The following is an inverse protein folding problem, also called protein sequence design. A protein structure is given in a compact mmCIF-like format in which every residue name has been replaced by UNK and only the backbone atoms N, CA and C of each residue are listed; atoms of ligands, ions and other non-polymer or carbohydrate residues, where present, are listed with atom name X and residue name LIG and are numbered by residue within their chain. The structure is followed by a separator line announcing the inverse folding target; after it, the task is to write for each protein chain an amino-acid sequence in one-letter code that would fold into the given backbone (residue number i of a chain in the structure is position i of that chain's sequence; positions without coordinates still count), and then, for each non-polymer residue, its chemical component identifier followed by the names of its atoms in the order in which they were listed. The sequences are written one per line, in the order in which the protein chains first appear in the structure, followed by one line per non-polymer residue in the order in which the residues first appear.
data_IF_041925998701
#
_entry.id   IF_041925998701
#
_cell.length_a   1.000
_cell.length_b   1.000
_cell.length_c   1.000
_cell.angle_alpha   90.00
_cell.angle_beta   90.00
_cell.angle_gamma   90.00
#
_symmetry.space_group_name_H-M   'P 1'
#
loop_
_entity.id
_entity.type
_entity.pdbx_description
1 polymer ?
#
# COMPACT_ATOMS: atom_id res chain seq x y z
N UNK A 1 -48.24 94.98 32.21
CA UNK A 1 -49.39 93.78 31.76
C UNK A 1 -48.09 92.67 30.67
N UNK A 2 -47.36 91.72 30.74
CA UNK A 2 -47.16 90.73 30.73
C UNK A 2 -47.95 90.01 29.20
N UNK A 3 -47.35 89.41 28.27
CA UNK A 3 -45.73 88.48 28.79
C UNK A 3 -45.22 87.67 27.54
N UNK A 4 -44.87 86.71 27.54
CA UNK A 4 -43.53 85.41 27.43
C UNK A 4 -44.66 85.18 25.56
N UNK A 5 -43.52 84.59 24.75
CA UNK A 5 -43.29 83.49 24.74
C UNK A 5 -41.80 83.22 23.91
N UNK A 6 -40.87 82.22 24.39
CA UNK A 6 -39.88 82.21 23.01
C UNK A 6 -40.61 80.82 22.63
N UNK A 7 -40.19 80.13 21.50
CA UNK A 7 -40.18 79.46 20.77
C UNK A 7 -38.52 78.69 20.07
N UNK A 8 -38.23 77.84 21.10
CA UNK A 8 -37.04 77.60 20.94
C UNK A 8 -37.20 76.78 19.91
N UNK A 9 -35.90 76.48 19.02
CA UNK A 9 -35.48 75.73 17.57
C UNK A 9 -35.21 73.82 18.47
N UNK A 10 -36.08 73.23 17.99
CA UNK A 10 -35.35 71.79 18.29
C UNK A 10 -34.44 71.44 17.57
N UNK A 11 -33.60 70.65 18.16
CA UNK A 11 -32.77 70.06 16.98
C UNK A 11 -33.27 68.92 16.05
N UNK A 12 -33.13 68.83 15.01
CA UNK A 12 -33.29 67.55 14.32
C UNK A 12 -33.08 66.52 14.83
N UNK A 13 -33.23 64.88 14.95
CA UNK A 13 -32.95 63.95 15.58
C UNK A 13 -32.19 63.10 14.48
N UNK A 14 -30.33 63.07 14.62
CA UNK A 14 -29.92 62.39 14.11
C UNK A 14 -29.94 60.92 14.00
N UNK A 15 -30.57 60.33 12.75
CA UNK A 15 -31.12 58.96 12.54
C UNK A 15 -29.86 57.95 11.77
N UNK A 16 -28.39 57.68 12.94
CA UNK A 16 -27.62 57.31 12.59
C UNK A 16 -28.47 55.73 12.53
N UNK A 17 -28.88 55.11 11.27
CA UNK A 17 -28.70 53.95 10.87
C UNK A 17 -27.73 53.00 11.08
N UNK A 18 -27.75 52.46 12.11
CA UNK A 18 -26.61 51.14 12.31
C UNK A 18 -27.36 50.05 11.26
N UNK A 19 -26.89 50.33 9.96
CA UNK A 19 -27.48 48.72 9.22
C UNK A 19 -26.79 47.91 9.87
N UNK A 20 -27.28 47.40 10.84
CA UNK A 20 -26.66 45.97 11.01
C UNK A 20 -26.92 44.66 10.06
N UNK A 21 -25.35 44.82 8.88
CA UNK A 21 -25.28 44.28 8.42
C UNK A 21 -25.19 42.67 8.89
N UNK A 22 -26.10 41.81 9.06
CA UNK A 22 -25.97 40.49 9.53
C UNK A 22 -25.37 39.70 7.84
N UNK A 23 -24.44 39.81 8.36
CA UNK A 23 -23.63 39.07 7.77
C UNK A 23 -24.23 37.19 7.54
N UNK A 24 -25.06 37.12 6.52
CA UNK A 24 -25.41 35.76 6.56
C UNK A 24 -24.43 34.80 5.85
N UNK A 25 -24.08 34.19 6.64
CA UNK A 25 -22.72 32.90 6.11
C UNK A 25 -23.56 32.39 5.45
N UNK A 26 -23.29 32.71 4.72
CA UNK A 26 -23.64 32.18 3.14
C UNK A 26 -22.81 30.59 3.14
N UNK A 27 -23.05 29.69 3.75
CA UNK A 27 -22.57 28.26 3.57
C UNK A 27 -22.12 28.16 1.90
N UNK A 28 -20.59 28.30 1.82
CA UNK A 28 -20.11 28.09 0.12
C UNK A 28 -20.45 27.43 -0.17
N UNK A 29 -21.90 27.15 -1.25
CA UNK A 29 -22.10 26.46 -2.01
C UNK A 29 -21.28 24.99 -2.23
N UNK A 30 -21.45 24.34 -1.90
CA UNK A 30 -20.39 22.76 -2.69
C UNK A 30 -21.10 22.37 -4.15
N UNK A 31 -19.89 22.79 -4.72
CA UNK A 31 -20.38 22.23 -6.52
C UNK A 31 -21.02 20.62 -6.39
N UNK A 32 -21.78 20.64 -7.17
CA UNK A 32 -22.10 19.40 -7.73
C UNK A 32 -21.64 18.67 -7.68
N UNK A 33 -21.52 17.25 -8.06
CA UNK A 33 -20.56 16.64 -8.52
C UNK A 33 -20.93 15.75 -9.91
N UNK A 34 -19.82 15.75 -10.95
CA UNK A 34 -20.16 14.80 -11.88
C UNK A 34 -19.53 14.13 -13.05
N UNK A 35 -19.54 13.17 -13.34
CA UNK A 35 -18.32 12.57 -14.14
C UNK A 35 -18.41 13.83 -15.65
N UNK A 36 -16.94 13.45 -16.37
CA UNK A 36 -16.88 14.61 -16.87
C UNK A 36 -16.57 16.38 -16.01
N UNK A 37 -16.60 15.95 -15.27
CA UNK A 37 -16.40 17.75 -14.76
C UNK A 37 -15.14 18.05 -14.92
N UNK A 38 -14.91 19.47 -15.56
CA UNK A 38 -13.43 20.49 -15.77
C UNK A 38 -12.85 20.14 -14.24
N UNK A 39 -11.62 19.94 -14.18
CA UNK A 39 -10.99 20.01 -13.66
C UNK A 39 -10.28 20.73 -12.43
N UNK A 40 -10.45 22.25 -12.72
CA UNK A 40 -10.63 23.86 -12.60
C UNK A 40 -11.97 23.33 -11.10
N UNK A 41 -13.38 22.55 -11.47
CA UNK A 41 -14.06 22.60 -10.59
C UNK A 41 -13.86 21.65 -9.90
N UNK A 42 -13.42 20.61 -10.23
CA UNK A 42 -13.12 19.52 -9.27
C UNK A 42 -12.39 20.04 -7.91
N UNK A 43 -11.28 21.07 -8.18
CA UNK A 43 -10.16 21.67 -7.45
C UNK A 43 -11.35 22.77 -6.68
N UNK A 44 -12.36 23.41 -7.48
CA UNK A 44 -13.54 24.30 -6.11
C UNK A 44 -14.24 23.15 -5.50
N UNK A 45 -14.49 22.30 -6.01
CA UNK A 45 -15.41 21.38 -4.78
C UNK A 45 -13.72 21.12 -3.24
N UNK A 46 -13.10 20.86 -3.95
CA UNK A 46 -11.79 20.60 -2.57
C UNK A 46 -11.43 21.79 -1.98
N UNK A 47 -11.40 22.77 -2.46
CA UNK A 47 -11.18 23.52 -1.77
C UNK A 47 -12.49 24.42 -0.91
N UNK A 48 -14.06 24.03 -1.34
CA UNK A 48 -14.77 24.04 -0.49
C UNK A 48 -15.05 23.51 0.85
N UNK A 49 -14.86 22.01 0.27
CA UNK A 49 -15.11 21.10 1.84
C UNK A 49 -14.17 20.66 2.30
N UNK A 50 -12.55 21.14 2.13
CA UNK A 50 -11.20 20.60 2.17
C UNK A 50 -10.15 21.73 2.49
N UNK A 51 -10.23 22.59 3.52
CA UNK A 51 -9.38 23.62 3.36
C UNK A 51 -7.83 23.40 3.19
N UNK A 52 -7.39 22.02 3.77
CA UNK A 52 -5.98 21.40 3.63
C UNK A 52 -5.96 21.07 2.03
N UNK A 53 -6.83 20.88 1.41
CA UNK A 53 -6.66 20.48 -0.33
C UNK A 53 -6.41 19.04 -0.32
N UNK A 54 -6.16 18.45 -1.60
CA UNK A 54 -6.44 17.26 -1.62
C UNK A 54 -5.34 15.83 -1.08
N UNK A 55 -5.51 15.36 -0.29
CA UNK A 55 -5.43 14.60 0.80
C UNK A 55 -6.29 12.68 0.57
N UNK A 56 -5.11 12.41 0.73
CA UNK A 56 -5.89 11.08 0.91
C UNK A 56 -7.38 10.80 1.57
N UNK A 57 -7.56 11.33 2.69
CA UNK A 57 -8.71 11.40 3.74
C UNK A 57 -10.63 12.23 2.33
N UNK A 58 -9.64 12.94 1.83
CA UNK A 58 -10.45 14.39 0.86
C UNK A 58 -10.72 13.49 -0.33
N UNK A 59 -10.12 12.81 -1.27
CA UNK A 59 -9.84 12.01 -2.36
C UNK A 59 -10.77 10.93 -2.27
N UNK A 60 -10.71 9.52 -0.91
CA UNK A 60 -11.80 9.24 -0.59
C UNK A 60 -13.36 9.74 -0.54
N UNK A 61 -13.01 10.75 0.08
CA UNK A 61 -14.81 11.94 0.43
C UNK A 61 -15.25 11.83 -1.16
N UNK A 62 -14.43 12.12 -1.98
CA UNK A 62 -14.68 12.82 -3.20
C UNK A 62 -15.37 11.84 -4.21
N UNK A 63 -14.14 10.68 -4.08
CA UNK A 63 -14.75 9.45 -5.02
C UNK A 63 -16.21 9.03 -4.50
N UNK A 64 -16.34 8.80 -3.00
CA UNK A 64 -17.84 8.43 -2.46
C UNK A 64 -18.32 9.16 -3.16
N UNK A 65 -18.62 10.45 -2.87
CA UNK A 65 -19.49 11.39 -3.53
C UNK A 65 -19.47 11.66 -4.89
N UNK A 66 -18.57 11.19 -5.75
CA UNK A 66 -18.77 10.61 -7.37
C UNK A 66 -19.63 10.00 -7.53
N UNK A 67 -19.13 8.90 -6.75
CA UNK A 67 -20.01 7.34 -7.43
C UNK A 67 -21.46 7.63 -6.54
N UNK A 68 -22.08 8.31 -6.28
CA UNK A 68 -23.27 8.65 -5.84
C UNK A 68 -23.98 8.91 -7.39
N UNK A 69 -23.32 9.86 -8.03
CA UNK A 69 -23.74 10.25 -9.22
C UNK A 69 -23.87 9.23 -10.60
N UNK A 70 -23.47 7.80 -10.22
CA UNK A 70 -23.13 6.96 -10.99
C UNK A 70 -24.44 6.09 -11.49
N UNK A 71 -25.02 6.01 -12.64
CA UNK A 71 -26.46 5.24 -12.57
C UNK A 71 -26.71 3.69 -12.43
N UNK A 72 -27.49 3.42 -11.77
CA UNK A 72 -27.40 2.19 -11.35
C UNK A 72 -27.44 1.14 -12.23
N UNK A 73 -26.81 0.70 -12.43
CA UNK A 73 -26.03 -0.84 -13.46
C UNK A 73 -27.27 -1.73 -13.67
N UNK A 74 -27.97 -1.64 -12.92
CA UNK A 74 -29.43 -2.86 -13.46
C UNK A 74 -30.40 -2.31 -13.89
N UNK A 75 -30.48 -0.92 -13.94
CA UNK A 75 -31.60 0.11 -14.39
C UNK A 75 -30.77 0.25 -15.61
N UNK A 76 -29.63 0.62 -16.07
CA UNK A 76 -29.11 1.65 -17.12
C UNK A 76 -27.97 1.51 -17.48
N UNK A 77 -27.65 0.03 -17.99
CA UNK A 77 -26.08 -0.57 -17.99
C UNK A 77 -25.34 0.48 -19.16
N UNK A 78 -25.92 0.70 -20.24
CA UNK A 78 -25.20 1.98 -20.99
C UNK A 78 -24.70 3.26 -20.13
N UNK A 79 -25.75 3.50 -19.45
CA UNK A 79 -25.29 4.88 -18.67
C UNK A 79 -24.05 4.38 -17.37
N UNK A 80 -23.84 3.07 -16.87
CA UNK A 80 -22.87 3.22 -16.33
C UNK A 80 -21.63 3.09 -17.11
N UNK A 81 -21.64 3.03 -18.59
CA UNK A 81 -20.15 2.67 -19.43
C UNK A 81 -20.26 4.03 -19.64
N UNK A 82 -21.28 4.79 -19.96
CA UNK A 82 -21.54 6.20 -20.52
C UNK A 82 -20.47 6.86 -19.23
N UNK A 83 -20.58 6.91 -17.90
CA UNK A 83 -20.70 7.46 -16.63
C UNK A 83 -18.48 7.13 -16.85
N UNK A 84 -18.26 6.25 -16.74
CA UNK A 84 -17.07 6.18 -16.85
C UNK A 84 -16.04 6.47 -17.44
N UNK A 85 -16.55 6.42 -19.22
CA UNK A 85 -16.19 6.96 -20.65
C UNK A 85 -15.64 8.83 -20.54
N UNK A 86 -16.79 9.29 -19.84
CA UNK A 86 -16.60 10.60 -19.22
C UNK A 86 -15.99 10.89 -18.21
N UNK A 87 -15.04 9.98 -17.58
CA UNK A 87 -14.56 10.79 -16.79
C UNK A 87 -13.00 11.64 -16.91
N UNK A 88 -12.67 12.73 -16.26
CA UNK A 88 -11.64 13.02 -16.79
C UNK A 88 -10.52 12.44 -16.22
N UNK A 89 -9.39 12.71 -16.96
CA UNK A 89 -7.84 11.99 -16.54
C UNK A 89 -7.76 12.26 -15.34
N UNK A 90 -8.17 13.59 -14.74
CA UNK A 90 -7.55 13.99 -13.06
C UNK A 90 -9.08 13.13 -12.12
N UNK A 91 -9.86 12.75 -12.17
CA UNK A 91 -11.40 12.34 -11.95
C UNK A 91 -10.72 10.59 -11.78
N UNK A 92 -10.33 10.05 -13.07
CA UNK A 92 -9.83 8.54 -13.20
C UNK A 92 -8.95 8.73 -12.02
N UNK A 93 -7.21 9.63 -11.82
CA UNK A 93 -6.15 8.67 -10.95
C UNK A 93 -7.07 9.17 -9.65
N UNK A 94 -7.77 10.62 -9.30
CA UNK A 94 -8.49 10.78 -7.78
C UNK A 94 -9.11 9.10 -7.66
N UNK A 95 -10.26 8.71 -8.49
CA UNK A 95 -10.79 7.50 -8.05
C UNK A 95 -9.73 6.07 -8.28
N UNK A 96 -8.66 6.06 -8.84
CA UNK A 96 -8.21 4.95 -8.77
C UNK A 96 -6.80 5.27 -7.52
N UNK A 97 -6.63 6.42 -6.80
CA UNK A 97 -5.93 6.64 -5.57
C UNK A 97 -6.87 6.06 -4.54
N UNK A 98 -7.79 6.53 -4.20
CA UNK A 98 -9.04 6.39 -3.74
C UNK A 98 -9.33 4.58 -3.46
N UNK A 99 -9.03 4.08 -4.11
CA UNK A 99 -9.74 2.70 -4.77
C UNK A 99 -8.31 1.78 -4.26
N UNK A 100 -7.24 2.54 -4.37
CA UNK A 100 -5.71 2.25 -4.36
C UNK A 100 -5.56 2.06 -2.91
N UNK A 101 -5.94 3.14 -2.19
CA UNK A 101 -6.19 3.33 -0.60
C UNK A 101 -7.35 2.43 0.17
N UNK A 102 -8.30 2.25 -0.55
CA UNK A 102 -9.53 1.17 0.49
C UNK A 102 -9.22 -0.39 0.35
N UNK A 103 -8.10 -0.73 -0.54
CA UNK A 103 -7.34 -1.97 -0.91
C UNK A 103 -6.32 -2.40 0.11
N UNK A 104 -5.48 -1.48 0.25
CA UNK A 104 -4.50 -1.14 1.48
C UNK A 104 -5.00 -1.18 2.81
N UNK A 105 -5.97 -0.82 3.42
CA UNK A 105 -6.42 -0.35 4.64
C UNK A 105 -6.85 -1.75 5.05
N UNK A 106 -5.82 -1.96 6.11
CA UNK A 106 -5.55 -2.87 7.11
C UNK A 106 -6.68 -3.40 7.42
N UNK A 107 -7.91 -2.37 7.76
CA UNK A 107 -9.30 -3.11 8.32
C UNK A 107 -10.09 -3.40 7.20
N UNK A 108 -9.89 -2.91 6.16
CA UNK A 108 -10.81 -3.95 4.83
C UNK A 108 -9.96 -5.02 4.46
N UNK A 109 -8.53 -5.12 4.77
CA UNK A 109 -8.11 -6.13 4.40
C UNK A 109 -8.24 -7.23 5.16
N UNK A 110 -7.97 -6.84 6.52
CA UNK A 110 -9.16 -8.24 7.21
C UNK A 110 -10.50 -8.50 7.47
N UNK A 111 -11.36 -7.69 7.17
CA UNK A 111 -12.37 -7.84 6.78
C UNK A 111 -12.49 -8.69 5.43
N UNK A 112 -11.92 -8.46 4.13
CA UNK A 112 -12.21 -9.00 3.27
C UNK A 112 -11.66 -10.52 3.14
N UNK A 113 -10.56 -10.49 4.18
CA UNK A 113 -9.93 -11.70 4.24
C UNK A 113 -10.99 -12.26 4.89
N UNK A 114 -11.43 -12.43 5.85
CA UNK A 114 -12.48 -13.23 7.08
C UNK A 114 -13.59 -13.20 5.96
N UNK A 115 -14.57 -12.52 5.12
CA UNK A 115 -15.43 -12.80 4.43
C UNK A 115 -14.97 -13.98 3.93
N UNK A 116 -13.51 -13.90 2.70
CA UNK A 116 -12.56 -14.64 2.20
C UNK A 116 -13.18 -15.99 2.30
N UNK A 117 -12.17 -16.34 3.63
CA UNK A 117 -12.65 -17.43 5.02
C UNK A 117 -13.66 -18.07 4.97
N UNK A 118 -14.82 -17.06 5.12
CA UNK A 118 -16.22 -17.98 5.80
C UNK A 118 -16.62 -18.27 4.11
N UNK A 119 -16.82 -17.83 3.27
CA UNK A 119 -16.75 -17.96 1.70
C UNK A 119 -16.70 -19.31 1.19
N UNK A 120 -17.48 -20.49 1.20
CA UNK A 120 -16.82 -22.13 0.54
C UNK A 120 -16.46 -22.07 -0.50
N UNK A 121 -17.49 -21.90 -1.63
CA UNK A 121 -17.11 -21.11 -3.08
C UNK A 121 -15.39 -20.87 -3.07
N UNK A 122 -15.50 -19.70 -2.23
CA UNK A 122 -14.10 -19.17 -2.56
C UNK A 122 -13.10 -20.38 -1.83
N UNK A 123 -13.29 -20.86 -0.88
CA UNK A 123 -12.16 -21.59 -0.49
C UNK A 123 -12.12 -23.08 -1.53
N UNK A 124 -13.22 -23.39 -2.02
CA UNK A 124 -12.88 -24.59 -3.48
C UNK A 124 -12.58 -24.20 -4.77
N UNK A 125 -12.57 -23.18 -4.96
CA UNK A 125 -11.99 -22.20 -5.89
C UNK A 125 -10.35 -22.27 -5.34
N UNK A 126 -10.73 -21.64 -4.45
CA UNK A 126 -8.49 -21.66 -4.13
C UNK A 126 -7.99 -22.89 -3.96
N UNK A 127 -8.17 -23.85 -3.30
CA UNK A 127 -7.77 -25.38 -3.56
C UNK A 127 -7.62 -26.27 -4.85
N UNK A 128 -8.76 -25.69 -5.78
CA UNK A 128 -8.58 -25.92 -6.80
C UNK A 128 -7.51 -25.10 -7.56
N UNK A 129 -7.32 -24.19 -7.97
CA UNK A 129 -6.07 -22.98 -8.25
C UNK A 129 -4.86 -23.37 -7.64
N UNK A 130 -5.25 -23.90 -6.20
CA UNK A 130 -3.84 -24.40 -5.89
C UNK A 130 -3.02 -26.07 -6.32
N UNK A 131 -3.86 -26.83 -6.85
CA UNK A 131 -3.98 -28.31 -7.40
C UNK A 131 -3.05 -27.73 -8.78
N UNK A 132 -3.84 -26.91 -9.64
CA UNK A 132 -3.05 -26.56 -10.71
C UNK A 132 -2.08 -25.76 -10.87
N UNK A 133 -1.83 -24.93 -9.86
CA UNK A 133 -0.52 -24.39 -9.55
C UNK A 133 0.49 -25.95 -9.46
N UNK A 134 -0.03 -26.51 -8.63
CA UNK A 134 0.66 -27.50 -7.70
C UNK A 134 1.86 -28.54 -9.14
N UNK A 135 0.14 -28.95 -9.67
CA UNK A 135 0.72 -30.21 -11.19
C UNK A 135 1.84 -28.87 -12.03
N UNK A 136 1.04 -27.82 -12.47
CA UNK A 136 2.15 -26.90 -13.16
C UNK A 136 3.68 -26.82 -12.98
N UNK A 137 3.81 -26.52 -11.79
CA UNK A 137 5.36 -26.67 -10.87
C UNK A 137 5.75 -28.07 -11.25
N UNK A 138 5.13 -29.06 -11.14
CA UNK A 138 5.38 -30.51 -10.89
C UNK A 138 5.80 -30.58 -12.54
N UNK A 139 5.15 -30.42 -13.53
CA UNK A 139 5.70 -30.31 -14.65
C UNK A 139 6.62 -29.82 -15.78
N UNK A 140 6.71 -28.52 -14.76
CA UNK A 140 8.11 -27.84 -14.86
C UNK A 140 9.40 -28.28 -13.63
N UNK A 141 9.25 -29.30 -13.46
CA UNK A 141 10.22 -29.68 -12.48
C UNK A 141 10.63 -28.88 -11.48
N UNK A 142 10.07 -28.18 -10.86
CA UNK A 142 9.93 -26.99 -9.48
C UNK A 142 9.84 -28.24 -8.43
N UNK A 143 10.18 -27.98 -7.21
CA UNK A 143 10.60 -28.67 -5.97
C UNK A 143 8.87 -27.62 -5.41
N UNK A 144 7.94 -28.56 -5.44
CA UNK A 144 6.11 -29.08 -5.07
C UNK A 144 6.29 -28.65 -3.22
N UNK A 145 7.44 -28.87 -2.82
CA UNK A 145 7.24 -29.95 -1.74
C UNK A 145 5.93 -29.28 -0.75
N UNK A 146 5.99 -27.40 -0.09
CA UNK A 146 5.44 -26.76 0.69
C UNK A 146 3.51 -26.85 -0.20
N UNK A 147 3.50 -26.99 -1.40
CA UNK A 147 1.27 -27.48 -1.37
C UNK A 147 0.97 -28.33 -1.45
N UNK A 148 1.27 -29.74 -2.00
CA UNK A 148 0.90 -31.42 -1.39
C UNK A 148 1.00 -31.49 -0.21
N UNK A 149 1.75 -31.41 0.82
CA UNK A 149 1.41 -31.66 1.84
C UNK A 149 0.52 -30.32 2.74
N UNK A 150 0.52 -29.51 2.68
CA UNK A 150 -0.75 -28.72 3.42
C UNK A 150 -2.02 -29.17 2.69
N UNK A 151 -2.32 -29.80 1.36
CA UNK A 151 -3.66 -29.92 0.88
C UNK A 151 -4.66 -30.70 1.12
N UNK A 152 -3.76 -31.77 1.86
CA UNK A 152 -4.22 -32.82 2.48
C UNK A 152 -5.06 -33.19 4.16
N UNK A 153 -3.78 -32.16 4.72
CA UNK A 153 -3.93 -31.62 6.05
C UNK A 153 -5.44 -30.83 6.34
N UNK A 154 -6.02 -31.16 7.72
CA UNK A 154 -6.85 -30.64 8.35
C UNK A 154 -6.60 -29.20 9.13
N UNK A 155 -7.31 -27.71 9.15
CA UNK A 155 -6.97 -27.05 9.61
C UNK A 155 -6.25 -27.22 11.30
N UNK A 156 -7.15 -28.09 11.59
CA UNK A 156 -5.90 -28.49 12.98
C UNK A 156 -4.99 -29.73 13.22
N UNK A 157 -4.68 -30.42 11.61
CA UNK A 157 -3.56 -30.49 11.54
C UNK A 157 -2.28 -29.26 11.08
N UNK A 158 -2.62 -28.72 10.23
CA UNK A 158 -2.06 -27.72 10.08
C UNK A 158 -1.43 -26.76 11.59
N UNK A 159 -2.09 -26.69 12.43
CA UNK A 159 -1.71 -25.40 13.42
C UNK A 159 -1.22 -26.40 14.63
N UNK A 160 -1.53 -27.91 14.62
CA UNK A 160 -0.17 -28.50 15.49
C UNK A 160 1.38 -28.91 14.56
N UNK A 161 0.68 -28.89 13.38
CA UNK A 161 2.40 -29.11 12.20
C UNK A 161 3.34 -27.77 12.63
N UNK A 162 2.32 -26.67 12.80
CA UNK A 162 3.11 -25.40 13.14
C UNK A 162 3.37 -25.35 14.21
N UNK A 163 2.91 -25.80 15.14
CA UNK A 163 2.94 -25.78 16.90
C UNK A 163 4.39 -26.63 16.71
N UNK A 164 4.34 -27.58 16.35
CA UNK A 164 5.66 -28.57 16.28
C UNK A 164 6.75 -27.86 15.86
N UNK A 165 6.59 -27.04 14.62
CA UNK A 165 7.74 -26.35 13.73
C UNK A 165 8.41 -25.11 14.68
N UNK A 166 7.37 -24.85 15.19
CA UNK A 166 7.81 -23.86 16.42
C UNK A 166 8.70 -23.80 17.72
N UNK A 167 8.34 -25.13 17.82
CA UNK A 167 8.74 -25.84 19.14
C UNK A 167 10.34 -26.27 18.94
N UNK A 168 10.38 -26.97 17.99
CA UNK A 168 11.91 -27.36 17.09
C UNK A 168 12.53 -25.95 16.99
N UNK A 169 11.79 -25.13 16.52
CA UNK A 169 12.50 -23.71 16.52
C UNK A 169 13.29 -23.22 17.77
N UNK A 170 11.93 -23.49 18.61
CA UNK A 170 12.40 -22.74 20.31
C UNK A 170 13.32 -23.55 20.12
N UNK A 171 13.72 -24.71 20.53
CA UNK A 171 14.67 -25.78 21.44
C UNK A 171 16.01 -25.57 19.95
N UNK A 172 15.93 -25.49 18.99
CA UNK A 172 17.28 -25.54 18.41
C UNK A 172 17.52 -23.49 19.20
N UNK A 173 17.06 -22.53 19.20
CA UNK A 173 17.36 -21.36 19.77
C UNK A 173 17.81 -21.79 21.27
N UNK A 174 17.28 -22.21 22.11
CA UNK A 174 17.02 -22.44 23.34
C UNK A 174 18.88 -23.50 23.63
N UNK A 175 18.89 -24.33 22.91
CA UNK A 175 20.05 -25.01 22.40
C UNK A 175 21.62 -24.33 22.11
N UNK A 176 21.25 -23.99 21.05
CA UNK A 176 22.11 -22.58 20.68
C UNK A 176 22.48 -21.52 21.67
N UNK A 177 21.80 -21.12 22.43
CA UNK A 177 21.86 -19.77 23.49
C UNK A 177 22.56 -20.81 24.77
N UNK A 178 22.31 -21.80 25.03
CA UNK A 178 22.87 -23.03 25.83
C UNK A 178 24.11 -23.27 25.91
N UNK A 179 24.83 -23.11 24.07
CA UNK A 179 26.05 -23.20 24.11
C UNK A 179 26.55 -22.04 23.75
N UNK A 180 26.84 -20.71 23.87
CA UNK A 180 27.03 -19.62 24.12
C UNK A 180 26.87 -19.07 21.97
N UNK A 181 26.23 -19.60 21.78
CA UNK A 181 26.01 -19.37 20.30
C UNK A 181 24.86 -18.68 20.13
N UNK A 182 25.10 -17.10 19.38
CA UNK A 182 23.54 -16.40 19.35
C UNK A 182 22.90 -17.00 17.83
N UNK A 183 21.25 -17.46 18.22
CA UNK A 183 20.92 -18.27 17.18
C UNK A 183 20.27 -17.18 16.03
N UNK A 184 20.83 -15.75 16.49
CA UNK A 184 20.60 -14.81 15.38
C UNK A 184 21.72 -14.40 14.34
N UNK A 185 22.92 -14.91 15.11
CA UNK A 185 24.05 -14.62 13.89
C UNK A 185 23.52 -15.29 12.56
N UNK A 186 24.00 -14.26 11.55
CA UNK A 186 23.80 -13.93 10.60
C UNK A 186 24.45 -15.42 10.02
N UNK A 187 24.02 -16.46 8.77
CA UNK A 187 24.95 -17.50 9.11
C UNK A 187 26.98 -16.96 8.14
N UNK A 188 27.47 -18.00 8.28
CA UNK A 188 28.96 -17.11 7.61
C UNK A 188 28.43 -17.01 5.90
N UNK A 189 27.65 -17.88 5.57
CA UNK A 189 26.64 -17.60 4.20
C UNK A 189 26.40 -16.20 3.47
N UNK A 190 25.40 -15.64 4.57
CA UNK A 190 24.81 -14.72 4.73
C UNK A 190 25.43 -13.53 4.53
N UNK A 191 26.77 -13.47 5.61
CA UNK A 191 27.99 -12.38 5.86
C UNK A 191 28.64 -12.49 4.59
N UNK A 192 28.88 -13.72 4.45
CA UNK A 192 30.11 -13.19 3.07
C UNK A 192 28.77 -12.36 1.55
N UNK A 193 27.56 -13.62 1.63
CA UNK A 193 26.44 -12.73 0.47
C UNK A 193 26.58 -10.98 0.98
N UNK A 194 26.89 -10.26 2.12
CA UNK A 194 26.44 -9.19 2.45
C UNK A 194 27.94 -8.46 2.02
N UNK A 195 28.88 -9.14 2.31
CA UNK A 195 30.17 -8.32 2.30
C UNK A 195 30.61 -8.29 0.44
N UNK A 196 30.00 -9.29 -0.04
CA UNK A 196 30.35 -9.57 -1.71
C UNK A 196 29.43 -8.16 -2.43
N UNK A 197 27.80 -8.37 -2.25
CA UNK A 197 27.24 -7.64 -2.87
C UNK A 197 27.22 -6.11 -2.63
N UNK A 198 27.85 -5.79 -1.08
CA UNK A 198 28.34 -4.62 -1.00
C UNK A 198 29.84 -3.76 -1.68
N UNK A 199 30.77 -4.70 -2.15
CA UNK A 199 31.96 -5.01 -2.69
C UNK A 199 31.46 -4.72 -3.89
N UNK A 200 30.79 -5.39 -4.68
CA UNK A 200 29.82 -5.08 -5.94
C UNK A 200 29.21 -3.57 -6.12
N UNK A 201 28.37 -3.19 -5.24
CA UNK A 201 27.84 -2.02 -5.32
C UNK A 201 28.77 -0.77 -5.06
N UNK A 202 30.12 -0.81 -4.71
CA UNK A 202 31.12 0.33 -4.42
C UNK A 202 32.07 -0.22 -5.73
N UNK A 203 32.08 -0.91 -7.16
CA UNK A 203 32.55 -1.08 -8.00
C UNK A 203 34.12 -1.48 -7.83
N UNK A 204 34.52 -1.95 -6.60
CA UNK A 204 35.65 -2.62 -5.98
C UNK A 204 35.92 -3.73 -6.23
N UNK A 205 34.67 -4.88 -7.06
CA UNK A 205 35.01 -6.42 -6.68
C UNK A 205 35.00 -7.05 -8.25
N UNK A 206 36.05 -7.75 -9.17
CA UNK A 206 35.60 -8.21 -10.16
C UNK A 206 35.61 -9.99 -9.24
N UNK A 207 34.60 -10.39 -9.08
CA UNK A 207 33.81 -11.75 -8.82
C UNK A 207 35.13 -12.96 -9.62
N UNK A 208 35.80 -12.70 -10.67
CA UNK A 208 36.57 -13.91 -11.54
C UNK A 208 38.06 -13.24 -10.98
N UNK A 209 38.53 -12.57 -10.64
CA UNK A 209 39.97 -12.15 -10.70
C UNK A 209 40.27 -11.78 -9.43
N UNK A 210 39.53 -11.07 -8.29
CA UNK A 210 40.04 -10.45 -7.19
C UNK A 210 40.35 -11.56 -6.25
N UNK A 211 41.46 -11.25 -5.35
CA UNK A 211 42.21 -11.71 -4.42
C UNK A 211 41.39 -11.32 -3.36
N UNK A 212 40.00 -10.65 -2.70
CA UNK A 212 39.32 -11.14 -2.04
C UNK A 212 38.36 -11.68 -1.86
N UNK A 213 38.54 -12.86 -3.05
CA UNK A 213 37.58 -14.32 -2.80
C UNK A 213 38.26 -15.05 -2.28
N UNK A 214 39.62 -15.05 -2.22
CA UNK A 214 40.42 -16.12 -1.47
C UNK A 214 40.73 -15.36 -0.02
N UNK A 215 40.63 -14.02 0.54
CA UNK A 215 40.97 -13.83 1.96
C UNK A 215 39.27 -14.23 2.50
N UNK A 216 38.08 -13.66 2.03
CA UNK A 216 37.17 -13.98 2.08
C UNK A 216 36.94 -15.85 2.41
N UNK A 217 37.39 -16.19 1.70
CA UNK A 217 37.25 -17.64 1.99
C UNK A 217 37.95 -17.98 3.12
N UNK A 218 39.12 -17.75 3.53
CA UNK A 218 39.90 -18.01 5.06
C UNK A 218 39.53 -17.63 5.88
N UNK A 219 38.91 -16.09 6.11
CA UNK A 219 38.18 -15.71 6.81
C UNK A 219 36.90 -16.15 7.89
N UNK A 220 36.21 -17.00 6.75
CA UNK A 220 34.83 -17.53 6.88
C UNK A 220 35.00 -19.14 7.14
N UNK A 221 36.50 -19.75 6.41
CA UNK A 221 36.60 -21.03 6.25
C UNK A 221 35.38 -21.69 5.69
N UNK A 222 35.64 -21.18 4.31
CA UNK A 222 34.63 -22.01 3.51
C UNK A 222 35.39 -21.88 2.24
N UNK A 223 35.11 -22.67 0.95
CA UNK A 223 35.95 -22.99 0.25
C UNK A 223 35.92 -21.61 -0.93
N UNK A 224 36.69 -21.13 -1.98
CA UNK A 224 36.59 -20.25 -2.28
C UNK A 224 35.76 -20.82 -3.52
N UNK A 225 35.49 -22.04 -3.91
CA UNK A 225 34.28 -22.34 -5.15
C UNK A 225 32.74 -21.70 -4.18
N UNK A 226 32.43 -22.15 -2.88
CA UNK A 226 31.53 -21.68 -2.17
C UNK A 226 31.35 -20.33 -2.41
N UNK A 227 32.35 -18.95 -2.14
CA UNK A 227 32.48 -17.85 -2.13
C UNK A 227 32.03 -17.46 -3.63
N UNK A 228 32.64 -18.10 -4.61
CA UNK A 228 32.27 -17.80 -6.12
C UNK A 228 31.11 -18.04 -6.15
N UNK A 229 29.84 -18.90 -5.85
CA UNK A 229 28.95 -19.16 -6.11
C UNK A 229 28.49 -18.53 -5.42
N UNK A 230 28.47 -18.27 -4.20
CA UNK A 230 27.46 -17.44 -3.34
C UNK A 230 27.48 -15.80 -3.97
N UNK A 231 29.12 -15.15 -4.62
CA UNK A 231 28.94 -13.82 -5.30
C UNK A 231 28.37 -14.13 -6.56
N UNK A 232 28.27 -14.91 -7.09
CA UNK A 232 27.32 -15.45 -8.62
C UNK A 232 26.26 -15.04 -8.48
N UNK A 233 25.58 -16.22 -7.36
CA UNK A 233 24.44 -15.72 -6.75
C UNK A 233 23.61 -14.26 -6.87
N UNK A 234 24.78 -13.91 -5.87
CA UNK A 234 24.42 -12.27 -5.56
C UNK A 234 24.75 -11.10 -6.87
N UNK A 235 25.50 -11.19 -7.68
CA UNK A 235 25.54 -10.59 -8.76
C UNK A 235 24.29 -11.19 -9.73
N UNK A 236 23.66 -11.89 -9.97
CA UNK A 236 22.48 -12.40 -10.61
C UNK A 236 21.25 -11.69 -10.21
N UNK A 237 21.25 -12.12 -8.91
CA UNK A 237 20.13 -11.44 -7.44
C UNK A 237 20.27 -9.83 -7.67
N UNK A 238 21.20 -9.16 -8.18
CA UNK A 238 21.65 -7.17 -8.35
C UNK A 238 21.04 -6.71 -9.45
N UNK A 239 21.63 -7.86 -10.12
CA UNK A 239 21.51 -7.61 -11.73
C UNK A 239 19.85 -7.98 -12.19
N UNK A 240 19.23 -8.50 -11.55
CA UNK A 240 17.39 -8.77 -11.49
C UNK A 240 17.33 -7.55 -10.87
N UNK A 241 17.51 -7.72 -9.16
CA UNK A 241 16.93 -6.47 -8.55
C UNK A 241 17.15 -4.80 -9.92
N UNK A 242 18.25 -4.50 -10.00
CA UNK A 242 18.79 -3.78 -11.23
C UNK A 242 18.14 -3.36 -12.05
N UNK A 243 17.67 -4.67 -13.08
CA UNK A 243 16.34 -4.85 -13.87
C UNK A 243 15.33 -4.40 -13.76
N UNK A 244 14.79 -5.01 -12.43
CA UNK A 244 13.57 -4.21 -11.86
C UNK A 244 13.48 -2.75 -11.12
N UNK A 245 14.54 -2.17 -11.04
CA UNK A 245 14.63 -0.70 -10.74
C UNK A 245 14.55 -0.26 -12.22
N UNK A 246 14.77 -0.43 -13.38
CA UNK A 246 14.62 -0.25 -14.42
C UNK A 246 13.63 0.23 -15.28
N UNK A 247 12.82 -1.17 -14.21
CA UNK A 247 11.29 -1.05 -15.01
C UNK A 247 10.33 -0.64 -13.98
N UNK A 248 10.27 0.27 -12.87
CA UNK A 248 9.44 1.13 -12.16
C UNK A 248 9.77 0.51 -10.93
N UNK A 249 9.99 -0.23 -10.43
CA UNK A 249 9.33 -0.86 -8.79
C UNK A 249 10.85 -0.50 -7.82
N UNK A 250 10.75 0.11 -7.39
CA UNK A 250 11.83 0.42 -6.10
C UNK A 250 11.37 -0.52 -5.45
N UNK A 251 11.72 -1.28 -4.92
CA UNK A 251 11.25 -2.56 -3.73
C UNK A 251 13.16 -2.27 -2.68
N UNK A 252 12.45 -1.62 -1.81
CA UNK A 252 13.66 -1.20 -0.35
C UNK A 252 13.45 -2.51 -0.02
N UNK A 253 14.56 -2.96 0.16
CA UNK A 253 14.85 -4.01 1.00
C UNK A 253 15.53 -3.16 2.46
N UNK A 254 14.93 -3.61 3.21
CA UNK A 254 15.18 -3.17 4.92
C UNK A 254 15.37 -4.37 5.96
#
# INVERSE_FOLDING_TARGET
MSGAERCGARPAPSTTGTFMTTATTIKPLVPKLYAGQPDAETLTWFRAKYPNGITAKSSRAYARELYKTKPDREEDPAGEQDWYSSLTDFQEKLLADANRQKRTDPKVKAARARARAADPEYQTKLAKTRMEYADRAEAEGREVRSYRRNVTLTPDQKKTERNERNEKRREHIRTAIGRGQNPFAPSKQHVAFMVCARLLEMGRFDPINDPVVSDLAQKLSITEDAVRKLVGGAIETLRTAKAIRKDGAVIVLR
#
